data_IF_605677661018
#
_entry.id   IF_605677661018
#
_cell.length_a   1.000
_cell.length_b   1.000
_cell.length_c   1.000
_cell.angle_alpha   90.00
_cell.angle_beta   90.00
_cell.angle_gamma   90.00
#
_symmetry.space_group_name_H-M   'P 1'
#
loop_
_entity.id
_entity.type
_entity.pdbx_description
1 polymer ?
#
# COMPACT_ATOMS: atom_id res chain seq x y z
N UNK A 1 33.66 -15.98 19.39
CA UNK A 1 32.44 -15.83 19.25
C UNK A 1 32.19 -17.75 18.86
N UNK A 2 33.04 -18.17 18.54
CA UNK A 2 33.33 -19.88 18.71
C UNK A 2 32.41 -20.77 19.57
N UNK A 3 32.02 -20.08 20.76
CA UNK A 3 32.03 -20.33 21.61
C UNK A 3 29.75 -20.68 22.20
N UNK A 4 29.31 -19.85 20.91
CA UNK A 4 28.09 -19.69 20.87
C UNK A 4 27.38 -20.49 20.24
N UNK A 5 26.59 -21.47 20.98
CA UNK A 5 25.55 -22.38 19.85
C UNK A 5 25.15 -22.30 18.64
N UNK A 6 24.71 -23.19 18.27
CA UNK A 6 24.28 -22.94 16.41
C UNK A 6 23.29 -22.40 16.30
N UNK A 7 21.81 -22.44 17.71
CA UNK A 7 20.94 -22.14 16.92
C UNK A 7 21.05 -20.50 17.39
N UNK A 8 22.10 -20.34 18.37
CA UNK A 8 21.75 -18.40 19.03
C UNK A 8 22.65 -18.01 17.82
N UNK A 9 23.39 -18.51 17.37
CA UNK A 9 23.84 -17.64 15.78
C UNK A 9 22.96 -17.70 14.66
N UNK A 10 22.09 -18.78 14.65
CA UNK A 10 21.47 -18.71 13.81
C UNK A 10 19.78 -17.53 13.99
N UNK A 11 19.64 -17.77 15.53
CA UNK A 11 18.86 -16.76 15.62
C UNK A 11 19.22 -15.35 15.54
N UNK A 12 20.42 -15.32 15.69
CA UNK A 12 21.05 -13.68 15.24
C UNK A 12 21.43 -13.29 13.79
N UNK A 13 21.71 -13.88 13.27
CA UNK A 13 21.47 -13.96 11.82
C UNK A 13 20.46 -14.06 10.99
N UNK A 14 19.41 -14.57 11.36
CA UNK A 14 17.84 -14.09 11.37
C UNK A 14 17.29 -12.86 11.39
N UNK A 15 18.26 -12.43 12.25
CA UNK A 15 17.70 -10.76 12.40
C UNK A 15 18.07 -10.09 11.27
N UNK A 16 19.61 -10.66 10.42
CA UNK A 16 20.01 -9.64 9.60
C UNK A 16 19.74 -9.85 8.38
N UNK A 17 19.62 -8.92 7.16
CA UNK A 17 19.14 -9.55 5.80
C UNK A 17 19.94 -10.64 5.61
N UNK A 18 19.42 -11.74 4.83
CA UNK A 18 19.97 -13.10 4.08
C UNK A 18 21.26 -12.37 3.70
N UNK A 19 21.87 -11.34 2.80
CA UNK A 19 23.17 -11.08 2.18
C UNK A 19 24.08 -10.87 3.07
N UNK A 20 23.50 -9.88 4.48
CA UNK A 20 24.27 -9.95 5.04
C UNK A 20 25.08 -10.73 6.04
N UNK A 21 23.75 -11.64 6.19
CA UNK A 21 23.81 -13.15 7.31
C UNK A 21 25.23 -13.84 6.53
N UNK A 22 24.81 -14.28 4.84
CA UNK A 22 25.55 -14.63 4.66
C UNK A 22 27.34 -14.28 4.72
N UNK A 23 27.48 -12.84 4.73
CA UNK A 23 28.16 -12.15 4.80
C UNK A 23 29.59 -12.06 5.93
N UNK A 24 28.77 -13.02 7.20
CA UNK A 24 29.03 -13.16 8.17
C UNK A 24 30.31 -14.78 8.14
N UNK A 25 29.46 -15.19 6.97
CA UNK A 25 30.41 -16.67 6.43
C UNK A 25 32.20 -16.81 6.36
N UNK A 26 32.82 -15.38 6.26
CA UNK A 26 34.18 -14.80 6.40
C UNK A 26 34.74 -15.25 7.57
N UNK A 27 33.76 -14.85 8.78
CA UNK A 27 34.31 -15.12 10.25
C UNK A 27 34.62 -16.69 10.62
N UNK A 28 34.22 -17.59 9.94
CA UNK A 28 34.85 -18.92 10.36
C UNK A 28 34.04 -20.13 9.51
N UNK A 29 34.49 -21.25 9.29
CA UNK A 29 33.92 -22.50 8.75
C UNK A 29 32.70 -22.72 9.26
N UNK A 30 32.49 -22.55 10.68
CA UNK A 30 31.60 -22.67 11.18
C UNK A 30 30.11 -21.89 10.51
N UNK A 31 30.83 -20.45 10.83
CA UNK A 31 29.81 -19.32 9.99
C UNK A 31 29.41 -19.81 8.95
N UNK A 32 30.00 -20.32 7.99
CA UNK A 32 29.69 -20.03 6.72
C UNK A 32 28.32 -21.28 5.94
N UNK A 33 27.74 -22.29 6.92
CA UNK A 33 26.83 -23.12 7.00
C UNK A 33 25.05 -22.51 7.92
N UNK A 34 25.77 -21.81 8.84
CA UNK A 34 24.79 -21.38 9.86
C UNK A 34 23.64 -20.57 9.15
N UNK A 35 23.98 -19.56 8.14
CA UNK A 35 23.06 -18.72 7.57
C UNK A 35 22.04 -19.63 7.32
N UNK A 36 22.25 -20.57 6.48
CA UNK A 36 21.39 -21.52 5.55
C UNK A 36 20.13 -22.20 6.90
N UNK A 37 20.27 -22.05 8.14
CA UNK A 37 19.17 -22.63 9.47
C UNK A 37 18.99 -21.66 9.79
N UNK A 38 18.45 -20.08 9.42
CA UNK A 38 17.68 -18.94 9.85
C UNK A 38 16.18 -19.50 8.91
N UNK A 39 15.93 -18.99 9.64
CA UNK A 39 13.95 -19.39 9.60
C UNK A 39 13.83 -18.13 8.15
N UNK A 40 14.40 -17.42 8.04
CA UNK A 40 13.66 -16.14 7.03
C UNK A 40 14.93 -16.19 6.02
N UNK A 41 14.57 -16.55 4.54
CA UNK A 41 15.76 -16.97 3.51
C UNK A 41 15.19 -16.25 2.47
N UNK A 42 15.97 -14.69 2.12
CA UNK A 42 15.70 -13.86 1.35
C UNK A 42 16.58 -13.91 -0.03
N UNK A 43 16.32 -14.81 -1.27
CA UNK A 43 17.02 -14.80 -2.40
C UNK A 43 17.08 -14.00 -3.23
N UNK A 44 18.03 -12.91 -3.68
CA UNK A 44 17.60 -12.04 -4.95
C UNK A 44 18.82 -12.46 -5.50
N UNK A 45 18.29 -12.30 -7.00
CA UNK A 45 19.23 -12.19 -7.78
C UNK A 45 19.61 -10.89 -9.08
N UNK A 46 18.98 -10.16 -8.55
CA UNK A 46 19.12 -8.62 -9.24
C UNK A 46 20.31 -7.80 -8.67
N UNK A 47 20.77 -8.69 -7.76
CA UNK A 47 22.38 -8.02 -7.17
C UNK A 47 23.74 -8.40 -8.07
N UNK A 48 23.48 -9.46 -8.45
CA UNK A 48 24.50 -10.47 -9.22
C UNK A 48 24.56 -9.94 -10.76
N UNK A 49 25.80 -10.00 -11.06
CA UNK A 49 26.10 -9.25 -12.29
C UNK A 49 25.85 -10.34 -13.74
N UNK A 50 25.65 -10.23 -14.56
CA UNK A 50 25.07 -10.88 -15.97
C UNK A 50 25.89 -11.87 -16.27
N UNK A 51 26.61 -12.49 -15.59
CA UNK A 51 28.05 -13.34 -16.37
C UNK A 51 27.46 -14.88 -15.56
N UNK A 52 27.58 -15.91 -16.79
CA UNK A 52 26.90 -17.42 -16.45
C UNK A 52 27.82 -17.96 -15.62
N UNK A 53 28.46 -17.82 -15.01
CA UNK A 53 29.73 -18.12 -13.67
C UNK A 53 28.55 -17.76 -12.58
N UNK A 54 28.29 -16.61 -12.03
CA UNK A 54 27.54 -16.11 -10.75
C UNK A 54 26.61 -16.77 -11.04
N UNK A 55 25.60 -17.24 -12.01
CA UNK A 55 24.65 -17.52 -12.30
C UNK A 55 24.50 -19.15 -11.65
N UNK A 56 25.04 -19.69 -11.95
CA UNK A 56 25.21 -21.11 -11.70
C UNK A 56 25.73 -21.23 -10.42
N UNK A 57 26.61 -20.38 -9.68
CA UNK A 57 27.08 -19.92 -7.77
C UNK A 57 26.25 -19.82 -7.23
N UNK A 58 25.17 -18.76 -7.93
CA UNK A 58 23.85 -18.66 -7.22
C UNK A 58 22.95 -19.41 -7.03
N UNK A 59 22.63 -20.74 -8.26
CA UNK A 59 22.05 -21.62 -8.46
C UNK A 59 22.77 -23.40 -7.31
N UNK A 60 23.42 -23.50 -7.30
CA UNK A 60 24.49 -23.82 -6.51
C UNK A 60 24.37 -23.30 -5.00
N UNK A 61 24.40 -21.88 -5.09
CA UNK A 61 23.57 -21.87 -3.35
C UNK A 61 23.26 -21.77 -2.91
N UNK A 62 21.78 -21.60 -3.48
CA UNK A 62 20.44 -21.97 -3.27
C UNK A 62 19.91 -23.39 -3.02
N UNK A 63 20.64 -23.97 -4.04
CA UNK A 63 20.19 -25.58 -3.46
C UNK A 63 21.05 -26.14 -2.21
N UNK A 64 22.28 -25.62 -1.75
CA UNK A 64 23.26 -25.70 -0.63
C UNK A 64 22.14 -25.57 0.49
N UNK A 65 21.93 -24.13 0.41
CA UNK A 65 21.25 -23.45 1.45
C UNK A 65 19.91 -24.46 1.87
N UNK A 66 18.92 -24.73 0.75
CA UNK A 66 17.86 -25.52 1.30
C UNK A 66 18.36 -27.46 1.18
N UNK A 67 19.49 -27.85 0.79
CA UNK A 67 19.89 -28.91 1.64
C UNK A 67 20.51 -29.50 2.60
N UNK A 68 21.14 -27.94 3.38
CA UNK A 68 21.95 -28.04 4.70
C UNK A 68 20.59 -27.79 6.03
N UNK A 69 19.59 -27.98 5.48
CA UNK A 69 18.05 -27.45 6.58
C UNK A 69 17.80 -28.50 7.34
N UNK A 70 18.36 -29.99 7.06
CA UNK A 70 18.06 -30.92 7.95
C UNK A 70 16.47 -31.16 8.46
N UNK A 71 15.59 -30.80 7.89
CA UNK A 71 14.08 -30.51 8.59
C UNK A 71 13.72 -30.00 9.14
N UNK A 72 14.26 -28.42 9.40
CA UNK A 72 14.01 -27.28 10.05
C UNK A 72 12.88 -26.33 8.90
N UNK A 73 11.87 -25.80 9.83
CA UNK A 73 10.86 -24.98 9.31
C UNK A 73 11.27 -23.66 8.75
N UNK A 74 11.15 -23.15 7.48
CA UNK A 74 11.94 -22.20 6.88
C UNK A 74 10.09 -21.41 6.97
N UNK A 75 10.39 -20.33 8.04
CA UNK A 75 9.31 -19.31 8.53
C UNK A 75 8.78 -18.36 6.84
N UNK A 76 9.36 -17.77 6.37
CA UNK A 76 9.61 -17.13 5.01
C UNK A 76 10.73 -17.34 4.00
N UNK A 77 10.17 -17.62 3.07
CA UNK A 77 10.68 -17.52 1.75
C UNK A 77 10.66 -16.96 0.55
N UNK A 78 11.56 -15.98 -0.01
CA UNK A 78 11.80 -14.61 -1.03
C UNK A 78 12.54 -15.22 -1.90
N UNK A 79 11.49 -15.08 -3.43
CA UNK A 79 12.35 -15.55 -4.30
C UNK A 79 12.26 -14.33 -4.90
N UNK A 80 13.46 -13.11 -5.51
CA UNK A 80 13.49 -12.31 -6.18
C UNK A 80 14.43 -12.67 -7.77
N UNK A 81 13.88 -12.77 -8.57
CA UNK A 81 14.39 -13.14 -9.85
C UNK A 81 14.21 -11.81 -11.09
N UNK A 82 15.36 -11.54 -11.67
CA UNK A 82 15.19 -10.26 -12.76
C UNK A 82 15.74 -10.23 -14.12
N UNK A 83 16.16 -11.96 -14.71
CA UNK A 83 16.62 -12.18 -15.09
C UNK A 83 15.84 -13.21 -16.73
N UNK A 84 15.75 -12.63 -17.85
CA UNK A 84 15.45 -13.79 -19.02
C UNK A 84 16.11 -14.83 -19.01
N UNK A 85 16.93 -15.28 -19.30
CA UNK A 85 18.09 -16.35 -19.08
C UNK A 85 17.73 -17.10 -17.90
N UNK A 86 17.67 -16.88 -16.83
CA UNK A 86 17.21 -17.45 -15.41
C UNK A 86 15.97 -17.70 -15.78
N UNK A 87 15.34 -17.53 -16.41
CA UNK A 87 13.77 -18.10 -16.73
C UNK A 87 13.81 -19.46 -17.13
N UNK A 88 14.41 -19.75 -18.37
CA UNK A 88 14.63 -20.76 -19.31
C UNK A 88 15.19 -21.97 -18.13
N UNK A 89 16.11 -21.84 -17.36
CA UNK A 89 16.51 -22.89 -16.15
C UNK A 89 15.51 -23.09 -14.91
N UNK A 90 15.17 -22.02 -14.60
CA UNK A 90 13.78 -22.04 -13.58
C UNK A 90 12.56 -23.03 -14.35
N UNK A 91 11.87 -22.13 -15.39
CA UNK A 91 10.89 -22.89 -16.16
C UNK A 91 10.82 -24.65 -16.08
N UNK A 92 12.13 -25.43 -15.54
CA UNK A 92 12.02 -27.05 -15.89
C UNK A 92 12.17 -27.02 -14.21
N UNK A 93 12.38 -25.98 -13.51
CA UNK A 93 12.85 -26.50 -11.81
C UNK A 93 12.18 -25.72 -10.90
N UNK A 94 11.29 -25.78 -10.31
CA UNK A 94 10.44 -25.37 -9.13
C UNK A 94 10.74 -25.76 -8.20
N UNK A 95 11.67 -26.71 -8.30
CA UNK A 95 12.52 -27.00 -6.90
C UNK A 95 12.55 -26.48 -5.44
N UNK A 96 12.58 -25.73 -5.86
CA UNK A 96 13.01 -24.31 -4.71
C UNK A 96 12.06 -24.01 -3.63
N UNK A 97 10.96 -23.62 -4.64
CA UNK A 97 9.94 -23.51 -4.12
C UNK A 97 8.86 -24.80 -3.32
N UNK A 98 9.17 -25.57 -4.38
CA UNK A 98 8.69 -27.17 -3.90
C UNK A 98 9.31 -27.50 -2.76
N UNK A 99 11.07 -27.64 -2.65
CA UNK A 99 11.48 -27.70 -1.39
C UNK A 99 11.07 -26.64 -0.53
N UNK A 100 10.89 -25.52 -0.23
CA UNK A 100 10.47 -24.41 0.55
C UNK A 100 8.97 -25.05 1.34
N UNK A 101 8.10 -25.03 0.54
CA UNK A 101 6.77 -26.08 0.78
C UNK A 101 6.84 -27.34 1.52
N UNK A 102 7.94 -28.14 1.07
CA UNK A 102 7.93 -29.13 2.11
C UNK A 102 8.96 -29.04 3.18
N UNK A 103 9.48 -27.47 3.88
CA UNK A 103 9.44 -27.08 4.62
C UNK A 103 8.72 -25.88 5.44
N UNK A 104 7.52 -26.62 5.04
CA UNK A 104 6.37 -26.06 5.72
C UNK A 104 6.23 -24.58 5.67
N UNK A 105 6.74 -23.62 4.34
CA UNK A 105 7.03 -21.92 4.60
C UNK A 105 5.59 -21.44 4.85
N UNK A 106 5.45 -20.52 5.60
CA UNK A 106 4.29 -20.10 6.50
C UNK A 106 4.01 -18.77 5.23
N UNK A 107 5.28 -17.99 4.91
CA UNK A 107 5.03 -16.63 4.30
C UNK A 107 6.17 -17.13 2.99
N UNK A 108 5.46 -16.91 1.86
CA UNK A 108 5.97 -16.66 0.30
C UNK A 108 5.54 -15.88 -0.23
N UNK A 109 7.13 -15.51 -0.66
CA UNK A 109 7.20 -14.07 -1.87
C UNK A 109 7.87 -14.21 -2.83
N UNK A 110 7.19 -14.20 -4.34
CA UNK A 110 7.55 -14.71 -5.41
C UNK A 110 7.69 -13.08 -6.39
N UNK A 111 8.58 -12.87 -6.83
CA UNK A 111 9.18 -11.90 -7.78
C UNK A 111 9.67 -12.75 -8.99
N UNK A 112 8.74 -12.06 -10.09
CA UNK A 112 9.56 -13.02 -11.53
C UNK A 112 9.46 -11.82 -12.49
N UNK A 113 10.19 -11.00 -12.75
CA UNK A 113 10.06 -10.32 -14.09
C UNK A 113 10.81 -10.78 -14.70
N UNK A 114 9.58 -10.71 -16.58
CA UNK A 114 10.11 -10.92 -17.73
C UNK A 114 11.18 -9.67 -17.75
N UNK A 115 11.88 -10.11 -18.79
CA UNK A 115 12.92 -8.65 -19.65
C UNK A 115 11.75 -8.54 -20.67
N UNK A 116 11.53 -7.48 -21.28
CA UNK A 116 10.88 -7.03 -22.64
C UNK A 116 11.71 -7.35 -24.07
N UNK A 117 11.96 -8.36 -23.91
CA UNK A 117 12.46 -8.48 -25.32
C UNK A 117 12.07 -9.88 -25.80
N UNK A 118 10.62 -9.67 -26.76
CA UNK A 118 9.58 -10.02 -27.47
C UNK A 118 9.24 -10.97 -26.99
N UNK A 119 8.23 -11.70 -27.25
CA UNK A 119 6.91 -12.76 -26.70
C UNK A 119 7.71 -13.72 -25.92
N UNK A 120 7.25 -13.67 -24.72
CA UNK A 120 7.83 -14.12 -23.70
C UNK A 120 7.17 -14.95 -22.99
N UNK A 121 6.38 -15.80 -22.76
CA UNK A 121 5.62 -16.52 -21.22
C UNK A 121 6.01 -16.11 -20.02
N UNK A 122 5.14 -15.61 -19.44
CA UNK A 122 4.60 -15.55 -18.31
C UNK A 122 5.20 -16.61 -17.41
N UNK A 123 5.86 -17.04 -16.59
CA UNK A 123 6.38 -18.09 -16.06
C UNK A 123 4.73 -18.86 -15.10
N UNK A 124 4.69 -20.01 -15.31
CA UNK A 124 3.27 -20.46 -14.33
C UNK A 124 4.07 -20.38 -12.68
N UNK A 125 3.03 -20.36 -12.11
CA UNK A 125 3.59 -20.88 -10.75
C UNK A 125 2.61 -22.15 -10.23
N UNK A 126 3.97 -22.76 -9.56
CA UNK A 126 3.72 -24.17 -9.43
C UNK A 126 2.38 -24.43 -8.97
N UNK A 127 2.06 -25.32 -8.87
CA UNK A 127 0.68 -25.97 -8.69
C UNK A 127 1.17 -26.30 -6.81
N UNK A 128 1.79 -26.75 -6.50
CA UNK A 128 2.28 -26.88 -4.93
C UNK A 128 1.80 -25.62 -4.02
N UNK A 129 1.86 -24.61 -4.88
CA UNK A 129 1.73 -23.31 -4.12
C UNK A 129 0.32 -23.33 -3.72
N UNK A 130 -0.43 -23.38 -4.35
CA UNK A 130 -1.97 -23.39 -4.21
C UNK A 130 -2.53 -24.37 -3.19
N UNK A 131 -2.20 -25.79 -3.49
CA UNK A 131 -2.46 -26.54 -2.26
C UNK A 131 -1.95 -26.89 -0.85
N UNK A 132 -0.76 -25.86 -0.57
CA UNK A 132 -0.43 -25.43 0.65
C UNK A 132 -1.43 -25.16 1.79
N UNK A 133 -1.03 -26.35 2.73
CA UNK A 133 -2.19 -25.66 3.95
C UNK A 133 -1.17 -25.19 4.92
N UNK A 134 0.08 -24.65 4.80
CA UNK A 134 0.75 -24.03 5.90
C UNK A 134 0.98 -22.41 5.51
N UNK A 135 0.65 -21.84 4.20
CA UNK A 135 0.63 -20.65 4.17
C UNK A 135 -0.03 -19.78 4.12
N UNK A 136 0.47 -18.68 5.39
CA UNK A 136 -0.28 -17.96 5.87
C UNK A 136 -0.16 -16.26 4.99
N UNK A 137 0.70 -16.56 4.35
CA UNK A 137 1.01 -14.92 3.28
C UNK A 137 1.93 -15.59 2.49
N UNK A 138 0.84 -14.90 0.88
CA UNK A 138 1.64 -15.44 -0.20
C UNK A 138 1.72 -13.90 -1.12
N UNK A 139 2.64 -13.90 -1.75
CA UNK A 139 3.09 -12.50 -2.44
C UNK A 139 3.73 -13.02 -3.80
N UNK A 140 3.45 -12.36 -4.89
CA UNK A 140 3.49 -12.69 -6.04
C UNK A 140 3.36 -11.49 -7.09
N UNK A 141 4.65 -11.31 -7.89
CA UNK A 141 4.61 -10.27 -8.00
C UNK A 141 5.76 -10.88 -9.66
N UNK A 142 4.73 -10.24 -10.64
CA UNK A 142 4.49 -10.44 -12.07
C UNK A 142 4.81 -12.17 -12.24
N UNK A 143 3.61 -12.22 -13.01
CA UNK A 143 3.00 -13.86 -13.33
C UNK A 143 1.61 -13.58 -14.36
N UNK A 144 1.32 -14.98 -14.89
CA UNK A 144 0.00 -15.45 -15.25
C UNK A 144 -0.37 -16.46 -15.01
N UNK A 145 -1.91 -16.44 -15.09
CA UNK A 145 -2.64 -17.37 -14.70
C UNK A 145 -3.93 -17.74 -15.50
N UNK A 146 -3.23 -18.97 -16.54
CA UNK A 146 -4.22 -19.78 -17.13
C UNK A 146 -5.17 -20.05 -16.52
N UNK A 147 -4.68 -21.44 -16.07
CA UNK A 147 -5.55 -21.74 -15.10
C UNK A 147 -5.23 -22.41 -13.69
N UNK A 148 -6.35 -22.30 -12.46
CA UNK A 148 -5.94 -23.13 -11.57
C UNK A 148 -6.02 -24.83 -11.41
N UNK A 149 -4.81 -25.05 -10.44
CA UNK A 149 -5.27 -26.51 -10.31
C UNK A 149 -6.39 -26.65 -9.65
N UNK A 150 -7.25 -27.80 -10.07
CA UNK A 150 -8.41 -28.65 -9.35
C UNK A 150 -8.68 -28.52 -7.96
N UNK A 151 -7.64 -28.84 -7.53
CA UNK A 151 -7.10 -29.06 -5.95
C UNK A 151 -7.08 -27.92 -5.18
N UNK A 152 -7.27 -26.55 -6.09
CA UNK A 152 -6.60 -25.41 -5.66
C UNK A 152 -7.47 -25.43 -3.97
N UNK A 153 -6.40 -24.82 -2.74
CA UNK A 153 -6.95 -24.93 -1.50
C UNK A 153 -5.39 -24.36 -0.44
N UNK A 154 -5.90 -23.15 -0.17
CA UNK A 154 -5.13 -22.26 0.83
C UNK A 154 -5.83 -21.88 2.53
N UNK A 155 -6.77 -22.83 2.96
CA UNK A 155 -6.77 -22.78 4.16
C UNK A 155 -6.75 -22.05 5.36
N UNK A 156 -5.13 -22.05 5.22
CA UNK A 156 -4.42 -21.21 6.11
C UNK A 156 -4.03 -19.53 5.80
N UNK A 157 -4.45 -19.26 4.87
CA UNK A 157 -4.05 -18.14 3.70
C UNK A 157 -5.04 -17.23 4.57
N UNK A 158 -4.20 -15.95 4.76
CA UNK A 158 -4.56 -14.58 5.74
C UNK A 158 -4.35 -13.44 4.62
N UNK A 159 -2.95 -13.30 3.81
CA UNK A 159 -2.37 -12.44 3.55
C UNK A 159 -2.46 -13.02 2.32
N UNK A 160 -3.13 -11.84 0.97
CA UNK A 160 -2.38 -12.10 -0.59
C UNK A 160 -2.10 -11.11 -0.95
N UNK A 161 -0.98 -11.06 -1.71
CA UNK A 161 -0.82 -9.86 -2.47
C UNK A 161 -0.58 -10.05 -3.73
N UNK A 162 -0.85 -9.55 -4.82
CA UNK A 162 -0.82 -9.96 -6.08
C UNK A 162 -0.23 -8.56 -6.90
N UNK A 163 0.83 -8.77 -8.17
CA UNK A 163 1.05 -7.38 -8.41
C UNK A 163 1.72 -7.62 -9.42
N UNK A 164 0.96 -7.11 -10.57
CA UNK A 164 1.23 -7.51 -12.30
C UNK A 164 1.02 -8.60 -12.40
N UNK A 165 0.02 -9.21 -11.78
CA UNK A 165 -0.90 -10.94 -12.04
C UNK A 165 -1.49 -10.62 -13.14
N UNK A 166 -1.76 -11.36 -14.50
CA UNK A 166 -2.44 -11.67 -15.31
C UNK A 166 -3.37 -12.83 -15.52
N UNK A 167 -4.51 -12.82 -15.07
CA UNK A 167 -5.76 -13.97 -15.10
C UNK A 167 -6.20 -13.89 -16.56
N UNK A 168 -6.13 -15.22 -16.77
CA UNK A 168 -6.68 -15.65 -18.66
C UNK A 168 -8.01 -15.79 -18.30
N UNK A 169 -8.99 -14.88 -17.99
CA UNK A 169 -10.27 -14.83 -17.40
C UNK A 169 -10.50 -14.42 -16.07
N UNK A 170 -12.04 -13.91 -16.45
CA UNK A 170 -12.78 -12.55 -15.63
C UNK A 170 -13.24 -13.62 -14.20
N UNK A 171 -13.40 -14.72 -14.41
CA UNK A 171 -14.17 -15.63 -12.99
C UNK A 171 -12.22 -15.93 -11.88
N UNK A 172 -11.59 -16.01 -12.92
CA UNK A 172 -10.06 -16.98 -12.18
C UNK A 172 -9.62 -16.31 -10.67
N UNK A 173 -9.70 -14.97 -10.88
CA UNK A 173 -9.92 -14.36 -9.44
C UNK A 173 -10.64 -14.73 -8.55
N UNK A 174 -12.20 -14.76 -8.86
CA UNK A 174 -12.95 -15.16 -7.70
C UNK A 174 -12.64 -16.86 -7.06
N UNK A 175 -12.61 -17.45 -8.14
CA UNK A 175 -12.40 -18.85 -8.28
C UNK A 175 -11.00 -19.08 -6.55
N UNK A 176 -9.83 -18.24 -7.37
CA UNK A 176 -8.67 -18.53 -6.61
C UNK A 176 -8.84 -17.67 -4.69
N UNK A 177 -9.92 -16.80 -4.61
CA UNK A 177 -10.81 -16.08 -3.48
C UNK A 177 -11.43 -16.93 -2.83
N UNK A 178 -11.93 -18.13 -3.66
CA UNK A 178 -12.97 -18.78 -3.06
C UNK A 178 -12.28 -19.80 -2.25
N UNK A 179 -10.94 -20.28 -3.17
CA UNK A 179 -10.28 -21.62 -2.30
C UNK A 179 -8.82 -21.00 -1.06
N UNK A 180 -9.50 -19.37 -0.65
CA UNK A 180 -9.09 -18.86 0.42
C UNK A 180 -9.90 -18.33 1.59
N UNK A 181 -10.26 -19.52 2.40
CA UNK A 181 -11.79 -19.31 3.26
C UNK A 181 -10.79 -18.89 4.37
N UNK A 182 -9.86 -18.08 4.76
CA UNK A 182 -9.26 -17.55 6.07
C UNK A 182 -8.50 -16.36 5.51
N UNK A 183 -9.08 -15.53 4.30
CA UNK A 183 -8.64 -14.43 3.90
C UNK A 183 -8.81 -13.32 4.12
N UNK A 184 -7.65 -12.21 4.70
CA UNK A 184 -8.30 -11.17 5.38
C UNK A 184 -7.72 -9.82 5.27
N UNK A 185 -6.78 -10.10 4.48
CA UNK A 185 -6.52 -8.89 3.83
C UNK A 185 -5.44 -9.33 2.09
N UNK A 186 -6.37 -8.17 1.34
CA UNK A 186 -6.11 -8.78 0.18
C UNK A 186 -5.72 -7.35 -0.74
N UNK A 187 -4.32 -7.66 -1.17
CA UNK A 187 -3.85 -6.18 -2.08
C UNK A 187 -3.83 -7.15 -3.58
N UNK A 188 -4.39 -6.28 -4.38
CA UNK A 188 -4.05 -6.09 -5.72
C UNK A 188 -3.68 -4.85 -6.38
N UNK A 189 -2.46 -4.95 -7.27
CA UNK A 189 -1.94 -4.15 -7.98
C UNK A 189 -1.75 -4.51 -9.56
N UNK A 190 -2.79 -3.96 -10.30
CA UNK A 190 -3.29 -4.55 -11.88
C UNK A 190 -2.37 -3.43 -12.86
N UNK A 191 -2.19 -3.70 -14.44
CA UNK A 191 -2.55 -2.26 -15.40
C UNK A 191 -3.58 -2.63 -15.55
N UNK A 192 -3.93 -1.72 -16.58
CA UNK A 192 -5.63 -1.65 -16.71
C UNK A 192 -5.34 -2.63 -17.97
N UNK A 193 -6.67 -3.49 -18.23
CA UNK A 193 -6.44 -4.68 -19.18
C UNK A 193 -8.01 -4.27 -20.10
N UNK A 194 -8.06 -4.52 -21.25
CA UNK A 194 -9.02 -5.06 -22.08
C UNK A 194 -10.34 -5.00 -21.62
N UNK A 195 -11.23 -3.65 -21.13
CA UNK A 195 -12.44 -3.36 -21.33
C UNK A 195 -13.38 -4.00 -20.22
N UNK A 196 -13.12 -5.09 -19.76
CA UNK A 196 -13.83 -6.25 -19.17
C UNK A 196 -14.44 -5.95 -17.44
N UNK A 197 -14.89 -5.83 -17.10
CA UNK A 197 -15.04 -5.16 -15.67
C UNK A 197 -15.20 -6.87 -14.89
N UNK A 198 -14.30 -6.25 -14.02
CA UNK A 198 -13.73 -7.48 -12.93
C UNK A 198 -14.57 -6.96 -11.52
N UNK A 199 -15.23 -8.25 -11.22
CA UNK A 199 -15.46 -8.16 -9.98
C UNK A 199 -15.16 -9.03 -9.30
N UNK A 200 -14.71 -8.06 -7.97
CA UNK A 200 -13.84 -9.00 -6.34
C UNK A 200 -14.60 -9.34 -5.56
N UNK A 201 -15.45 -10.36 -5.87
CA UNK A 201 -16.24 -11.62 -4.73
C UNK A 201 -15.60 -12.18 -3.48
N UNK A 202 -15.95 -11.51 -2.23
CA UNK A 202 -15.29 -12.50 -1.23
C UNK A 202 -15.56 -12.21 0.08
N UNK A 203 -16.09 -12.91 1.13
CA UNK A 203 -16.64 -12.53 2.32
C UNK A 203 -15.70 -12.92 3.51
N UNK A 204 -14.57 -13.57 3.03
CA UNK A 204 -13.74 -13.52 4.24
C UNK A 204 -12.74 -12.16 4.50
N UNK A 205 -12.01 -11.32 3.59
CA UNK A 205 -11.41 -10.34 3.58
C UNK A 205 -12.34 -9.10 4.38
N UNK A 206 -11.24 -8.32 4.81
CA UNK A 206 -12.11 -7.11 6.04
C UNK A 206 -10.88 -5.97 5.53
N UNK A 207 -9.57 -6.04 4.85
CA UNK A 207 -9.08 -5.06 4.29
C UNK A 207 -8.30 -5.57 2.94
N UNK A 208 -8.78 -4.48 1.70
CA UNK A 208 -8.79 -4.55 0.15
C UNK A 208 -7.72 -3.38 -0.13
N UNK A 209 -6.85 -3.55 -0.38
CA UNK A 209 -5.97 -2.96 -1.47
C UNK A 209 -6.08 -2.72 -2.78
N UNK A 210 -6.16 -2.05 -3.23
CA UNK A 210 -6.54 -2.07 -4.97
C UNK A 210 -5.86 -0.88 -5.66
N UNK A 211 -4.89 -0.98 -6.80
CA UNK A 211 -3.92 -0.34 -7.35
C UNK A 211 -4.36 -0.72 -8.79
N UNK A 212 -4.52 0.37 -9.43
CA UNK A 212 -4.66 0.50 -10.62
C UNK A 212 -3.72 1.39 -11.64
N UNK A 213 -2.84 0.48 -11.74
CA UNK A 213 -1.63 1.20 -13.12
C UNK A 213 -2.26 1.55 -14.18
N UNK A 214 -1.75 2.92 -14.99
CA UNK A 214 -1.79 3.47 -16.18
C UNK A 214 -1.33 2.52 -17.17
N UNK A 215 -2.07 2.01 -18.36
CA UNK A 215 -1.67 1.17 -19.53
C UNK A 215 -0.60 1.82 -20.21
N UNK A 216 0.53 0.75 -20.50
CA UNK A 216 1.50 1.89 -21.50
C UNK A 216 0.93 1.48 -22.77
N UNK A 217 0.12 1.12 -23.43
CA UNK A 217 -0.63 0.73 -24.51
C UNK A 217 -1.75 1.67 -24.97
N UNK A 218 -1.81 2.03 -26.27
CA UNK A 218 -3.14 3.27 -26.77
C UNK A 218 -4.16 2.90 -26.52
N UNK A 219 -4.47 1.52 -26.26
CA UNK A 219 -5.97 0.63 -26.43
C UNK A 219 -6.90 0.34 -25.08
N UNK A 220 -6.56 1.35 -24.19
CA UNK A 220 -7.20 1.96 -22.71
C UNK A 220 -8.55 1.48 -22.50
N UNK A 221 -9.28 0.41 -23.27
CA UNK A 221 -10.53 0.28 -22.98
C UNK A 221 -10.62 -0.16 -21.52
N UNK A 222 -11.88 0.68 -20.88
CA UNK A 222 -12.30 0.80 -19.54
C UNK A 222 -12.77 0.06 -18.92
N UNK A 223 -11.91 -0.84 -17.95
CA UNK A 223 -11.99 -1.85 -16.80
C UNK A 223 -12.80 -1.05 -15.73
N UNK A 224 -14.19 -1.57 -15.40
CA UNK A 224 -14.72 -1.08 -14.16
C UNK A 224 -14.46 -2.32 -13.19
N UNK A 225 -13.80 -1.83 -11.95
CA UNK A 225 -13.93 -2.79 -10.98
C UNK A 225 -14.97 -2.67 -10.14
N UNK A 226 -16.15 -3.94 -9.56
CA UNK A 226 -17.02 -4.14 -8.69
C UNK A 226 -16.73 -4.62 -7.62
N UNK A 227 -17.22 -4.45 -6.40
CA UNK A 227 -16.94 -4.57 -4.97
C UNK A 227 -18.06 -5.63 -4.74
N UNK A 228 -18.09 -6.57 -4.21
CA UNK A 228 -18.97 -7.12 -3.58
C UNK A 228 -18.18 -8.14 -2.33
N UNK A 229 -17.70 -7.22 -1.67
CA UNK A 229 -17.18 -7.72 -0.35
C UNK A 229 -17.85 -7.31 1.17
N UNK A 230 -19.08 -7.68 1.27
CA UNK A 230 -19.69 -7.04 2.55
C UNK A 230 -19.01 -7.00 3.96
N UNK A 231 -17.89 -7.51 3.73
CA UNK A 231 -17.57 -7.74 5.53
C UNK A 231 -16.03 -7.10 5.28
N UNK A 232 -15.42 -6.28 4.02
CA UNK A 232 -14.35 -5.26 4.10
C UNK A 232 -14.74 -4.12 4.70
N UNK A 233 -13.74 -3.56 6.00
CA UNK A 233 -13.79 -2.56 6.82
C UNK A 233 -12.76 -1.42 6.13
N UNK A 234 -11.04 -1.64 5.65
CA UNK A 234 -10.70 -0.78 5.35
C UNK A 234 -10.77 -0.80 3.92
N UNK A 235 -10.69 0.31 2.89
CA UNK A 235 -10.66 0.05 1.74
C UNK A 235 -9.71 0.96 1.21
N UNK A 236 -8.67 0.56 0.49
CA UNK A 236 -7.68 1.39 -0.31
C UNK A 236 -8.13 1.41 -1.59
N UNK A 237 -8.14 2.68 -2.43
CA UNK A 237 -8.30 2.39 -3.92
C UNK A 237 -7.71 3.53 -4.68
N UNK A 238 -6.87 3.11 -5.97
CA UNK A 238 -6.35 3.81 -6.49
C UNK A 238 -6.20 3.51 -7.98
N UNK A 239 -6.23 4.95 -8.74
CA UNK A 239 -6.60 4.86 -10.15
C UNK A 239 -6.53 5.89 -11.08
N UNK A 240 -6.54 5.64 -12.31
CA UNK A 240 -6.65 6.75 -13.10
C UNK A 240 -8.29 6.74 -14.17
N UNK A 241 -9.11 7.28 -13.40
CA UNK A 241 -10.39 7.15 -14.59
C UNK A 241 -10.40 7.81 -15.85
N UNK A 242 -11.68 7.04 -16.68
CA UNK A 242 -11.52 7.80 -17.81
C UNK A 242 -13.01 7.93 -18.24
N UNK A 243 -13.48 6.98 -17.80
CA UNK A 243 -15.34 7.63 -17.86
C UNK A 243 -15.96 6.75 -16.70
N UNK A 244 -15.46 5.32 -16.21
CA UNK A 244 -16.21 4.90 -15.01
C UNK A 244 -15.30 5.06 -13.62
N UNK A 245 -15.98 4.80 -12.38
CA UNK A 245 -15.00 4.44 -11.56
C UNK A 245 -15.30 3.11 -10.56
N UNK A 246 -15.03 2.92 -9.65
CA UNK A 246 -15.42 2.32 -8.66
C UNK A 246 -16.67 1.21 -8.49
N UNK A 247 -17.18 0.61 -8.71
CA UNK A 247 -18.49 0.39 -8.14
C UNK A 247 -18.93 -0.21 -7.08
N UNK A 248 -19.68 0.13 -6.29
CA UNK A 248 -20.11 -0.62 -4.89
C UNK A 248 -21.15 -1.98 -5.02
N UNK A 249 -20.70 -2.85 -5.13
CA UNK A 249 -22.38 -3.78 -5.10
C UNK A 249 -23.12 -4.03 -3.68
N UNK A 250 -21.88 -4.45 -2.78
CA UNK A 250 -22.12 -5.12 -1.13
C UNK A 250 -20.61 -4.43 -0.64
N UNK A 251 -21.12 -3.43 0.39
CA UNK A 251 -19.81 -2.81 1.39
C UNK A 251 -20.58 -2.55 2.40
N UNK A 252 -21.29 -3.37 3.19
CA UNK A 252 -22.81 -3.00 4.69
C UNK A 252 -21.49 -2.80 5.61
N UNK A 253 -20.22 -3.18 5.58
CA UNK A 253 -19.05 -2.98 6.65
C UNK A 253 -18.33 -2.14 6.51
N UNK A 254 -18.17 -1.33 5.07
CA UNK A 254 -17.40 -0.19 4.80
C UNK A 254 -16.78 0.80 6.24
N UNK A 255 -15.92 0.67 6.49
CA UNK A 255 -15.65 2.25 7.74
C UNK A 255 -14.70 3.52 6.96
N UNK A 256 -13.80 2.59 6.70
CA UNK A 256 -12.88 3.39 6.14
C UNK A 256 -12.62 3.06 4.73
N UNK A 257 -11.98 4.31 3.80
CA UNK A 257 -11.55 4.31 2.49
C UNK A 257 -10.69 5.96 2.46
N UNK A 258 -9.66 5.23 1.89
CA UNK A 258 -8.75 6.00 1.24
C UNK A 258 -8.78 6.11 -0.37
N UNK A 259 -8.89 6.78 -1.01
CA UNK A 259 -8.89 7.21 -2.05
C UNK A 259 -7.41 7.83 -2.75
N UNK A 260 -7.27 7.14 -3.71
CA UNK A 260 -6.08 8.19 -5.03
C UNK A 260 -6.41 7.97 -6.02
N UNK A 261 -7.09 9.06 -6.50
CA UNK A 261 -7.33 9.34 -7.87
C UNK A 261 -6.40 10.26 -8.63
N UNK A 262 -6.27 10.03 -9.89
CA UNK A 262 -5.32 10.80 -10.83
C UNK A 262 -5.86 11.50 -12.11
N UNK A 263 -5.89 12.02 -12.25
CA UNK A 263 -6.51 13.29 -13.48
C UNK A 263 -4.89 12.66 -14.34
N UNK A 264 -5.94 11.88 -16.14
CA UNK A 264 -5.03 11.55 -17.05
C UNK A 264 -5.09 12.48 -17.78
N UNK A 265 -3.53 13.31 -18.16
CA UNK A 265 -3.30 14.39 -19.24
C UNK A 265 -3.65 14.27 -20.27
N UNK A 266 -4.92 13.75 -20.84
CA UNK A 266 -5.42 13.30 -21.81
C UNK A 266 -5.81 14.32 -22.64
N UNK A 267 -6.15 15.50 -23.73
CA UNK A 267 -6.52 16.70 -23.85
C UNK A 267 -7.78 16.39 -24.67
N UNK A 268 -7.84 14.97 -25.17
CA UNK A 268 -9.08 14.56 -25.54
C UNK A 268 -10.02 13.67 -24.91
N UNK A 269 -9.35 13.57 -23.54
CA UNK A 269 -10.55 13.16 -22.29
C UNK A 269 -12.02 13.92 -22.31
N UNK A 270 -12.91 13.22 -22.23
CA UNK A 270 -14.48 13.84 -21.73
C UNK A 270 -13.67 14.07 -20.26
N UNK A 271 -14.11 15.33 -19.57
CA UNK A 271 -14.47 15.31 -18.23
C UNK A 271 -15.72 15.16 -17.47
N UNK A 272 -15.99 13.91 -17.81
CA UNK A 272 -17.47 13.39 -17.58
C UNK A 272 -17.21 11.86 -16.81
N UNK A 273 -16.44 11.36 -16.22
CA UNK A 273 -16.19 10.32 -15.21
C UNK A 273 -17.69 10.37 -14.72
N UNK A 274 -18.22 9.18 -14.43
CA UNK A 274 -19.32 8.77 -13.48
C UNK A 274 -18.96 8.89 -12.16
N UNK A 275 -19.02 9.75 -11.60
CA UNK A 275 -19.05 9.29 -10.01
C UNK A 275 -19.68 8.88 -9.12
N UNK A 276 -21.41 8.76 -9.81
CA UNK A 276 -22.68 8.17 -8.67
C UNK A 276 -22.28 6.95 -8.07
N UNK A 277 -21.65 6.34 -8.66
CA UNK A 277 -21.16 4.95 -7.59
C UNK A 277 -20.14 5.16 -6.39
N UNK A 278 -19.17 6.01 -6.81
CA UNK A 278 -18.18 5.85 -6.13
C UNK A 278 -18.91 6.72 -4.61
N UNK A 279 -18.98 7.99 -5.34
CA UNK A 279 -20.01 8.25 -3.92
C UNK A 279 -20.72 8.02 -3.61
N UNK A 280 -21.31 7.74 -3.68
CA UNK A 280 -22.60 7.13 -3.01
C UNK A 280 -22.27 5.82 -2.39
N UNK A 281 -21.58 4.81 -2.62
CA UNK A 281 -20.29 3.86 -1.56
C UNK A 281 -19.89 4.63 -0.82
N UNK A 282 -19.24 5.46 -1.09
CA UNK A 282 -18.34 6.04 0.36
C UNK A 282 -19.42 6.67 1.16
N UNK A 283 -20.60 6.86 1.01
CA UNK A 283 -21.35 7.92 1.85
C UNK A 283 -21.55 7.30 3.21
N UNK A 284 -21.01 6.51 3.46
CA UNK A 284 -21.84 5.62 5.14
C UNK A 284 -20.51 5.50 5.57
N UNK A 285 -18.94 5.82 5.54
CA UNK A 285 -17.95 5.71 5.81
C UNK A 285 -18.00 6.44 7.26
N UNK A 286 -16.90 6.32 8.28
CA UNK A 286 -16.81 6.67 9.38
C UNK A 286 -15.48 7.65 9.30
N UNK A 287 -14.30 7.21 8.29
CA UNK A 287 -13.12 7.66 8.49
C UNK A 287 -13.15 7.96 6.85
N UNK A 288 -12.58 9.25 6.16
CA UNK A 288 -12.54 8.98 4.42
C UNK A 288 -10.79 9.95 4.72
N UNK A 289 -10.04 9.06 3.85
CA UNK A 289 -8.79 9.57 3.27
C UNK A 289 -8.59 10.45 2.16
N UNK A 290 -8.59 11.25 1.19
CA UNK A 290 -8.64 11.87 0.31
C UNK A 290 -6.66 12.47 -0.01
N UNK A 291 -6.22 11.64 -1.12
CA UNK A 291 -4.71 12.26 -1.28
C UNK A 291 -4.81 13.18 -2.38
N UNK A 292 -3.76 14.20 -2.40
CA UNK A 292 -3.94 15.43 -3.15
C UNK A 292 -4.24 15.06 -4.17
N UNK A 293 -4.35 13.83 -4.89
CA UNK A 293 -4.50 13.67 -6.68
C UNK A 293 -6.08 13.39 -6.32
N UNK A 294 -6.37 12.83 -5.57
CA UNK A 294 -8.12 12.40 -5.30
C UNK A 294 -8.40 13.92 -5.03
N UNK A 295 -8.32 14.48 -4.06
CA UNK A 295 -9.02 16.11 -4.31
C UNK A 295 -8.75 16.60 -5.64
N UNK A 296 -8.27 16.83 -6.36
CA UNK A 296 -8.15 17.36 -7.90
C UNK A 296 -8.93 16.97 -9.01
N UNK A 297 -8.81 15.49 -8.73
CA UNK A 297 -9.70 14.60 -9.04
C UNK A 297 -11.38 14.60 -9.44
N UNK A 298 -11.81 14.66 -7.97
CA UNK A 298 -13.17 14.76 -7.68
C UNK A 298 -13.46 16.46 -7.74
N UNK A 299 -12.76 17.33 -7.57
CA UNK A 299 -13.06 18.95 -7.83
C UNK A 299 -13.45 18.84 -9.34
N UNK A 300 -12.51 18.23 -10.38
CA UNK A 300 -12.66 18.52 -11.95
C UNK A 300 -14.29 17.69 -12.65
N UNK A 301 -14.36 16.25 -11.64
CA UNK A 301 -15.59 14.94 -12.10
C UNK A 301 -16.58 15.44 -11.44
N UNK A 302 -16.58 15.73 -10.25
CA UNK A 302 -18.02 15.77 -9.03
C UNK A 302 -18.47 16.89 -9.60
N UNK A 303 -19.43 16.67 -10.90
CA UNK A 303 -20.32 18.11 -11.27
C UNK A 303 -21.56 18.03 -10.12
N UNK A 304 -22.15 17.13 -9.79
CA UNK A 304 -23.51 17.14 -9.52
C UNK A 304 -23.35 17.11 -7.73
N UNK A 305 -21.52 17.71 -7.48
CA UNK A 305 -22.09 17.85 -5.92
C UNK A 305 -21.84 16.87 -5.15
N UNK A 306 -21.51 16.59 -3.82
CA UNK A 306 -20.57 16.11 -2.88
C UNK A 306 -22.15 15.24 -2.07
N UNK A 307 -21.87 14.24 -1.40
CA UNK A 307 -23.16 13.15 -0.83
C UNK A 307 -22.81 14.13 0.58
N UNK A 308 -24.10 13.89 1.27
CA UNK A 308 -24.55 14.45 2.52
C UNK A 308 -23.10 12.80 3.69
N UNK A 309 -22.14 13.29 4.03
CA UNK A 309 -21.00 11.80 4.90
C UNK A 309 -21.52 12.55 6.04
N UNK A 310 -23.39 11.94 6.93
CA UNK A 310 -23.71 12.23 8.05
C UNK A 310 -22.82 10.99 8.98
N UNK A 311 -22.16 10.25 8.47
CA UNK A 311 -21.44 8.91 9.57
C UNK A 311 -19.72 9.38 9.94
N UNK A 312 -19.56 10.40 8.70
CA UNK A 312 -18.29 10.84 9.01
C UNK A 312 -17.75 11.84 10.21
N UNK A 313 -16.54 10.58 10.71
CA UNK A 313 -16.30 11.24 12.18
C UNK A 313 -14.49 11.68 11.73
N UNK A 314 -13.90 11.05 11.05
CA UNK A 314 -12.68 11.67 10.70
C UNK A 314 -12.54 11.97 9.23
N UNK A 315 -11.60 12.76 9.14
CA UNK A 315 -10.84 13.54 7.72
C UNK A 315 -9.99 13.37 7.19
N UNK A 316 -9.30 12.43 7.07
CA UNK A 316 -7.57 12.86 6.28
C UNK A 316 -7.52 13.25 4.75
N UNK A 317 -6.96 14.50 4.92
CA UNK A 317 -7.15 15.78 3.99
C UNK A 317 -6.13 16.01 3.26
N UNK A 318 -5.37 15.96 2.09
CA UNK A 318 -4.31 16.56 1.22
C UNK A 318 -4.87 17.29 0.14
N UNK A 319 -3.95 18.56 -0.23
CA UNK A 319 -4.26 18.92 -1.68
C UNK A 319 -3.37 20.11 -1.51
N UNK A 320 -3.45 20.44 -3.13
CA UNK A 320 -2.52 21.38 -3.46
C UNK A 320 -3.98 23.46 -3.62
N UNK A 321 -3.71 23.83 -4.22
CA UNK A 321 -4.26 25.45 -3.56
C UNK A 321 -5.75 25.61 -3.95
N UNK A 322 -6.31 24.83 -5.17
CA UNK A 322 -7.51 24.65 -4.85
C UNK A 322 -8.35 23.53 -4.01
N UNK A 323 -8.18 22.91 -3.91
CA UNK A 323 -9.06 21.77 -3.00
C UNK A 323 -8.56 22.79 -1.78
N UNK A 324 -7.78 23.31 -0.86
CA UNK A 324 -7.41 24.11 -0.14
C UNK A 324 -8.44 25.27 0.10
N UNK A 325 -9.29 25.89 -1.00
CA UNK A 325 -9.96 27.25 -0.82
C UNK A 325 -11.49 26.59 -1.54
N UNK A 326 -11.65 25.26 -1.84
CA UNK A 326 -13.16 25.06 -2.67
C UNK A 326 -13.41 23.79 -2.04
N UNK A 327 -12.44 22.90 -2.28
CA UNK A 327 -12.94 21.71 -1.81
C UNK A 327 -13.21 21.31 -0.39
N UNK A 328 -12.27 21.51 0.24
CA UNK A 328 -11.99 21.85 1.77
C UNK A 328 -13.66 22.06 2.51
N UNK A 329 -13.67 23.21 1.98
CA UNK A 329 -14.92 23.86 2.55
C UNK A 329 -16.31 23.16 2.68
N UNK A 330 -16.49 22.90 1.71
CA UNK A 330 -17.20 22.04 0.79
C UNK A 330 -17.71 20.51 1.90
N UNK A 331 -16.57 20.17 1.90
CA UNK A 331 -16.98 18.85 2.75
C UNK A 331 -16.66 18.85 4.10
N UNK A 332 -16.60 19.85 4.54
CA UNK A 332 -16.84 20.30 6.05
C UNK A 332 -18.36 20.19 6.24
N UNK A 333 -18.63 21.44 5.07
CA UNK A 333 -20.01 21.70 5.11
C UNK A 333 -20.76 20.43 4.92
N UNK A 334 -20.40 19.03 4.18
CA UNK A 334 -21.10 18.09 4.09
C UNK A 334 -20.88 17.14 4.91
N UNK A 335 -20.33 17.38 6.08
CA UNK A 335 -19.69 16.43 7.26
C UNK A 335 -20.13 16.98 8.54
N UNK A 336 -21.53 17.37 8.49
CA UNK A 336 -22.25 17.47 10.20
C UNK A 336 -21.05 17.18 11.59
N UNK A 337 -21.06 15.85 11.15
CA UNK A 337 -20.45 14.98 12.61
C UNK A 337 -19.32 14.96 13.11
N UNK A 338 -18.05 15.63 11.92
CA UNK A 338 -16.95 15.57 11.96
C UNK A 338 -16.25 15.87 13.29
N UNK A 339 -15.47 15.12 13.77
CA UNK A 339 -15.06 15.18 14.95
C UNK A 339 -13.25 15.27 14.83
N UNK A 340 -13.13 14.97 13.63
CA UNK A 340 -11.48 14.35 13.69
C UNK A 340 -10.91 15.03 12.49
N UNK A 341 -10.54 15.79 12.03
CA UNK A 341 -9.43 16.94 11.11
C UNK A 341 -8.18 16.54 10.91
N UNK A 342 -7.44 15.70 9.76
CA UNK A 342 -6.11 15.62 9.77
C UNK A 342 -5.91 16.41 8.29
N UNK A 343 -4.97 16.82 8.21
CA UNK A 343 -4.81 17.86 7.67
C UNK A 343 -2.86 17.75 7.15
N UNK A 344 -2.88 17.52 5.80
CA UNK A 344 -1.32 17.10 5.31
C UNK A 344 -1.14 18.02 4.04
N UNK A 345 0.34 18.31 3.76
CA UNK A 345 0.53 19.66 2.82
C UNK A 345 -0.39 21.18 2.18
N UNK A 346 -0.23 21.22 3.89
CA UNK A 346 -0.88 22.79 4.10
C UNK A 346 0.31 23.70 3.74
N UNK A 347 1.25 23.48 3.30
CA UNK A 347 2.71 23.88 3.33
C UNK A 347 2.67 24.47 1.39
N UNK A 348 1.78 23.36 0.42
CA UNK A 348 1.81 23.76 -0.75
C UNK A 348 0.07 24.90 -1.00
N UNK A 349 -0.20 25.11 0.27
CA UNK A 349 -1.46 26.55 -0.20
C UNK A 349 -0.36 27.61 0.33
N UNK A 350 0.94 27.74 0.93
CA UNK A 350 1.73 28.35 0.90
C UNK A 350 2.22 29.50 -0.10
N UNK A 351 2.81 28.27 -0.63
CA UNK A 351 3.73 28.94 -2.09
C UNK A 351 3.73 29.71 -2.66
N UNK A 352 2.57 30.42 -2.52
CA UNK A 352 2.21 30.99 -4.14
C UNK A 352 2.53 32.55 -3.30
N UNK A 353 3.04 33.07 -4.79
CA UNK A 353 4.19 34.36 -4.89
C UNK A 353 3.04 35.54 -4.12
N UNK A 354 3.66 36.02 -3.39
CA UNK A 354 3.19 37.52 -2.80
C UNK A 354 1.62 37.70 -2.86
N UNK A 355 0.52 37.26 -2.46
CA UNK A 355 -0.50 37.56 -2.13
C UNK A 355 -0.83 37.47 -0.60
N UNK A 356 -1.82 38.32 0.03
CA UNK A 356 -2.28 38.99 1.28
C UNK A 356 -2.65 37.22 1.92
N UNK A 357 -2.26 37.24 3.21
CA UNK A 357 -3.05 36.04 4.21
C UNK A 357 -4.71 35.92 3.40
N UNK A 358 -5.32 34.64 3.04
CA UNK A 358 -6.24 34.01 2.83
C UNK A 358 -6.74 32.92 3.58
N UNK A 359 -7.53 33.30 4.82
CA UNK A 359 -7.69 31.82 5.28
C UNK A 359 -8.96 31.11 4.70
N UNK A 360 -8.79 29.33 5.14
CA UNK A 360 -9.65 28.88 4.61
C UNK A 360 -10.89 29.57 5.11
N UNK A 361 -12.31 28.82 4.06
CA UNK A 361 -12.97 28.83 4.87
C UNK A 361 -14.14 28.05 5.59
N UNK A 362 -14.67 27.77 6.92
CA UNK A 362 -14.36 26.93 7.59
C UNK A 362 -16.02 26.98 8.07
N UNK A 363 -16.85 26.22 7.95
CA UNK A 363 -18.29 26.08 8.30
C UNK A 363 -18.38 26.80 9.86
N UNK A 364 -19.55 27.63 10.44
CA UNK A 364 -19.58 27.98 11.75
C UNK A 364 -19.83 27.28 12.98
N UNK A 365 -20.79 25.90 12.48
CA UNK A 365 -21.30 25.20 13.25
C UNK A 365 -20.28 24.18 13.18
N UNK A 366 -19.17 23.98 12.67
CA UNK A 366 -18.43 22.62 12.38
C UNK A 366 -17.93 22.71 14.27
N UNK A 367 -17.84 20.93 14.77
CA UNK A 367 -18.19 20.58 15.45
C UNK A 367 -16.42 19.53 15.89
N UNK A 368 -15.60 20.00 15.15
CA UNK A 368 -14.45 19.54 15.21
C UNK A 368 -13.80 19.68 16.52
N UNK A 369 -13.38 18.51 17.07
CA UNK A 369 -12.67 17.95 18.29
C UNK A 369 -11.52 18.47 18.19
N UNK A 370 -10.61 17.62 17.25
CA UNK A 370 -9.50 17.24 17.18
C UNK A 370 -9.09 17.71 15.65
N UNK A 371 -7.86 18.35 15.73
CA UNK A 371 -7.15 18.63 14.54
C UNK A 371 -5.81 18.32 14.78
N UNK A 372 -5.44 17.83 13.79
CA UNK A 372 -4.38 17.57 13.37
C UNK A 372 -3.37 18.31 12.29
N UNK A 373 -1.77 18.72 12.59
CA UNK A 373 -1.83 19.44 11.11
C UNK A 373 0.02 18.15 10.86
N UNK A 374 -0.08 17.60 9.60
CA UNK A 374 1.04 16.49 9.21
C UNK A 374 2.44 17.61 8.44
N UNK A 375 3.25 17.14 8.55
CA UNK A 375 4.39 17.15 7.92
C UNK A 375 4.15 19.37 7.54
N UNK A 376 4.64 19.93 9.17
CA UNK A 376 4.71 21.37 9.13
C UNK A 376 5.80 22.05 9.07
N UNK A 377 6.15 22.62 7.81
CA UNK A 377 7.38 23.40 7.83
C UNK A 377 7.69 24.78 8.08
N UNK A 378 6.05 25.39 8.90
CA UNK A 378 6.75 26.59 9.59
C UNK A 378 6.10 27.81 8.61
N UNK A 379 5.78 27.69 7.85
CA UNK A 379 5.36 29.01 6.54
C UNK A 379 4.23 28.90 6.62
N UNK A 380 3.38 27.75 7.36
CA UNK A 380 1.91 27.43 7.68
C UNK A 380 1.07 28.09 8.72
N UNK A 381 1.87 28.60 9.96
CA UNK A 381 1.59 28.96 11.17
C UNK A 381 0.47 30.19 10.59
N UNK A 382 0.08 30.92 9.71
CA UNK A 382 -0.75 31.84 9.79
C UNK A 382 -2.43 31.51 9.82
N UNK A 383 -2.04 30.01 9.06
CA UNK A 383 -3.65 29.45 8.58
C UNK A 383 -3.65 28.13 10.02
N UNK A 384 -2.51 27.89 10.87
CA UNK A 384 -2.91 27.11 12.32
C UNK A 384 -3.91 28.27 13.07
N UNK A 385 -3.26 29.57 13.37
CA UNK A 385 -4.01 30.72 14.41
C UNK A 385 -5.25 30.74 13.54
N UNK A 386 -5.61 30.88 12.35
CA UNK A 386 -6.96 30.88 11.88
C UNK A 386 -7.47 29.84 11.71
N UNK A 387 -6.79 28.62 11.96
CA UNK A 387 -8.08 27.36 12.12
C UNK A 387 -8.44 27.58 14.01
N UNK A 388 -7.32 27.79 14.78
CA UNK A 388 -7.69 28.25 15.90
C UNK A 388 -9.21 29.06 16.23
N UNK A 389 -8.83 30.43 15.68
CA UNK A 389 -10.03 31.54 15.80
C UNK A 389 -11.10 30.91 15.29
N UNK A 390 -11.40 29.93 14.35
CA UNK A 390 -12.73 29.62 13.88
C UNK A 390 -13.48 28.61 14.25
N UNK A 391 -12.21 27.39 14.25
CA UNK A 391 -12.82 26.26 14.50
C UNK A 391 -13.19 26.14 16.72
N UNK A 392 -14.04 26.43 16.75
CA UNK A 392 -14.54 27.18 18.09
C UNK A 392 -14.37 25.68 19.34
N UNK A 393 -14.97 24.62 18.52
CA UNK A 393 -14.92 23.23 19.23
C UNK A 393 -13.87 22.76 19.77
N UNK A 394 -12.84 23.18 18.88
CA UNK A 394 -11.66 22.33 19.13
C UNK A 394 -10.95 22.16 20.09
N UNK A 395 -10.83 21.36 20.72
CA UNK A 395 -10.16 20.34 22.18
C UNK A 395 -8.54 20.36 22.07
N UNK A 396 -8.25 19.85 21.03
CA UNK A 396 -7.19 18.66 21.04
C UNK A 396 -6.66 19.59 19.68
N UNK A 397 -5.22 19.87 19.14
CA UNK A 397 -4.86 19.92 18.42
C UNK A 397 -3.03 19.41 18.82
N UNK A 398 -2.42 18.74 17.01
CA UNK A 398 -1.41 18.22 17.35
C UNK A 398 -1.00 18.57 15.72
N UNK A 399 0.48 18.52 16.00
CA UNK A 399 1.38 19.32 14.75
C UNK A 399 2.60 18.51 14.54
N UNK A 400 2.79 18.14 13.54
CA UNK A 400 3.84 17.03 13.16
C UNK A 400 4.95 17.53 12.34
N UNK A 401 6.12 18.05 12.78
CA UNK A 401 7.00 18.72 11.98
C UNK A 401 7.61 17.83 11.10
N UNK A 402 7.81 18.17 9.86
CA UNK A 402 8.33 17.83 8.67
C UNK A 402 9.37 16.90 9.04
N UNK A 403 9.95 15.41 8.12
CA UNK A 403 11.07 14.99 9.09
C UNK A 403 12.12 15.65 8.22
N UNK A 404 12.44 16.27 7.12
CA UNK A 404 13.28 16.61 6.48
C UNK A 404 14.16 18.42 7.34
N UNK A 405 12.83 18.26 8.34
CA UNK A 405 13.54 19.92 8.73
C UNK A 405 14.27 19.67 9.69
N UNK A 406 15.75 20.25 9.90
CA UNK A 406 16.97 20.23 10.56
C UNK A 406 16.38 19.96 12.38
N UNK A 407 16.74 19.50 13.01
CA UNK A 407 16.59 19.71 14.76
C UNK A 407 16.76 21.23 15.25
N UNK A 408 17.64 22.01 14.87
CA UNK A 408 17.81 23.41 15.12
C UNK A 408 16.56 24.19 14.76
N UNK A 409 15.77 23.95 13.31
CA UNK A 409 14.67 24.52 13.10
C UNK A 409 13.36 23.78 13.75
N UNK A 410 13.25 23.06 14.21
CA UNK A 410 12.58 21.84 14.56
C UNK A 410 12.47 22.27 15.86
N UNK A 411 13.15 22.89 17.03
CA UNK A 411 13.37 23.38 17.88
C UNK A 411 12.70 25.07 18.39
N UNK A 412 12.99 25.47 17.11
CA UNK A 412 12.61 26.90 17.37
C UNK A 412 10.61 27.06 16.22
N UNK A 413 10.77 26.27 15.82
CA UNK A 413 9.32 25.81 15.42
C UNK A 413 8.08 25.52 16.64
N UNK A 414 8.98 24.54 17.54
CA UNK A 414 8.33 24.32 18.36
C UNK A 414 7.85 25.61 19.48
N UNK A 415 8.81 25.89 19.75
CA UNK A 415 9.13 27.63 21.00
C UNK A 415 8.00 28.56 20.20
N UNK A 416 7.85 28.43 18.71
CA UNK A 416 6.70 29.50 18.24
C UNK A 416 5.30 29.07 18.16
N UNK A 417 5.40 27.65 18.00
CA UNK A 417 3.99 26.79 18.63
C UNK A 417 3.21 26.87 19.52
N UNK A 418 4.27 27.11 20.56
CA UNK A 418 4.08 26.70 21.98
C UNK A 418 4.04 28.50 21.94
N UNK A 419 4.07 29.59 21.56
CA UNK A 419 3.54 31.08 21.95
C UNK A 419 2.04 31.35 21.41
N UNK A 420 2.07 30.46 20.36
CA UNK A 420 0.92 30.53 19.40
C UNK A 420 -0.45 29.92 20.97
N UNK A 421 -0.29 29.17 21.80
CA UNK A 421 -0.80 28.13 21.82
C UNK A 421 -1.36 28.99 23.60
N UNK A 422 -0.71 30.09 23.88
CA UNK A 422 -0.32 30.95 25.22
C UNK A 422 -1.60 32.22 24.57
N UNK A 423 -1.36 32.60 24.00
CA UNK A 423 -2.33 33.19 22.85
C UNK A 423 -3.97 32.85 22.40
N UNK A 424 -4.09 31.51 22.68
CA UNK A 424 -5.50 30.95 21.92
C UNK A 424 -5.54 30.22 23.50
N UNK A 425 -7.46 30.02 23.79
CA UNK A 425 -7.86 29.64 25.10
C UNK A 425 -8.38 28.41 24.86
N UNK A 426 -6.80 27.61 23.39
CA UNK A 426 -7.02 26.04 23.57
C UNK A 426 -5.93 25.60 23.65
N UNK A 427 -5.93 24.33 24.88
CA UNK A 427 -4.60 22.91 24.18
C UNK A 427 -4.54 22.86 22.95
N UNK A 428 -3.01 23.49 23.13
CA UNK A 428 -2.47 22.66 22.08
C UNK A 428 -0.90 21.88 22.57
N UNK A 429 -1.58 20.36 22.50
CA UNK A 429 -0.26 19.44 22.42
C UNK A 429 0.65 19.01 21.55
N UNK A 430 1.89 19.68 22.35
CA UNK A 430 2.82 19.64 21.43
C UNK A 430 3.84 18.42 21.78
N UNK A 431 3.38 17.05 22.04
CA UNK A 431 3.80 15.90 22.39
C UNK A 431 4.54 15.60 21.47
N UNK A 432 5.72 14.97 21.15
CA UNK A 432 6.75 14.43 20.56
C UNK A 432 6.27 13.45 20.77
N UNK A 433 5.97 12.08 19.89
CA UNK A 433 5.87 10.62 19.76
C UNK A 433 6.51 10.79 18.44
N UNK A 434 7.77 9.94 18.95
CA UNK A 434 8.67 9.28 18.21
C UNK A 434 7.94 7.88 18.06
N UNK A 435 6.77 7.90 17.43
CA UNK A 435 5.98 6.57 17.58
C UNK A 435 5.51 6.63 16.06
N UNK A 436 6.51 6.25 14.84
CA UNK A 436 5.78 5.03 13.94
C UNK A 436 5.75 4.29 13.89
N UNK A 437 4.63 4.13 14.86
CA UNK A 437 3.49 2.46 14.72
C UNK A 437 2.71 2.29 13.30
N UNK A 438 3.26 1.40 12.80
CA UNK A 438 2.30 1.27 11.73
C UNK A 438 1.00 1.29 11.45
N UNK A 439 0.08 2.09 10.97
CA UNK A 439 -1.38 2.30 11.38
C UNK A 439 -1.54 2.93 9.49
N UNK A 440 -0.55 2.73 8.85
CA UNK A 440 -0.41 3.51 7.43
C UNK A 440 0.51 2.15 7.01
N UNK A 441 -0.16 0.77 6.77
CA UNK A 441 0.22 0.17 6.09
C UNK A 441 -0.38 0.14 4.86
N UNK A 442 0.92 0.83 3.85
CA UNK A 442 1.14 1.53 2.29
C UNK A 442 2.58 1.92 2.44
N UNK A 443 3.28 1.44 2.65
CA UNK A 443 4.90 1.57 2.31
C UNK A 443 4.86 1.95 0.78
N UNK A 444 4.84 3.20 -0.08
CA UNK A 444 4.96 4.05 -0.83
C UNK A 444 6.34 4.59 -0.22
N UNK A 445 7.48 4.20 -0.66
CA UNK A 445 9.00 4.87 -1.39
C UNK A 445 9.80 4.28 -1.59
N UNK A 446 9.49 3.35 -1.96
CA UNK A 446 11.28 2.58 -2.73
C UNK A 446 10.81 2.36 -4.01
N UNK A 447 11.56 2.32 -5.01
CA UNK A 447 11.40 1.70 -6.53
C UNK A 447 10.65 2.49 -7.43
N UNK A 448 11.12 3.76 -7.87
CA UNK A 448 10.97 4.17 -8.98
C UNK A 448 11.35 3.18 -10.07
#
# INVERSE_FOLDING_TARGET
MDCLPDDLIAEILSLLPTKDAVSTSVLSKKWRTLFALCHNLDLDNSILGQRNDIRKSFSGFVDSSLAIRGGRQIKKFSLKCNESNVLLLFYKDDRWICKALEHSVSELHLRIVPTFTGIIAIPDIPDKVFTSTTLVKLSLETGSFKELPPDTSLPALKVLLLDLIWFDGYQLLNEFLAACPALEDLTIRCERFDGHSYIISSKSIKKLSVTIKPSSHYDDSCSIIKLDTPNVVDLYYSDFPRQETLHFCNIDSLAKVTLDLHLLKDPNMKKDADMTNLVSGIRKVKTLHLTSSAVEFLLECCKSGLPLFENLTELVFASKKKGWRMFLPLLLERSPNLKSLVLSDLHCYTLGRRKAFIGIQIPSNNQIKKLRIMQYHGNEMNHIGHFLLKMKCVEVVKVYIAAEVDDIKKKQLTDDLSKLSTASSKSMDSSFKHKFEDEAGCHFDSWC
#
